data_IF_061489963205
#
_entry.id   IF_061489963205
#
_cell.length_a   1.000
_cell.length_b   1.000
_cell.length_c   1.000
_cell.angle_alpha   90.00
_cell.angle_beta   90.00
_cell.angle_gamma   90.00
#
_symmetry.space_group_name_H-M   'P 1'
#
loop_
_entity.id
_entity.type
_entity.pdbx_description
1 polymer ?
#
# COMPACT_ATOMS: atom_id res chain seq x y z
N UNK A 1 -7.40 -12.03 -14.52
CA UNK A 1 -6.77 -11.83 -13.30
C UNK A 1 -5.46 -12.16 -14.07
N UNK A 2 -4.96 -10.76 -13.53
CA UNK A 2 -3.85 -10.31 -14.09
C UNK A 2 -2.71 -10.57 -14.28
N UNK A 3 -2.26 -11.76 -13.28
CA UNK A 3 -1.12 -12.62 -13.60
C UNK A 3 -1.44 -13.83 -14.96
N UNK A 4 -2.90 -14.35 -14.61
CA UNK A 4 -2.82 -15.08 -15.94
C UNK A 4 -2.79 -14.75 -17.53
N UNK A 5 -3.48 -13.30 -17.52
CA UNK A 5 -3.44 -12.66 -18.71
C UNK A 5 -2.29 -12.30 -19.27
N UNK A 6 -1.51 -11.84 -17.92
CA UNK A 6 0.19 -11.39 -18.44
C UNK A 6 0.88 -12.99 -18.65
N UNK A 7 0.78 -13.88 -18.07
CA UNK A 7 1.50 -14.97 -18.83
C UNK A 7 1.10 -15.93 -20.07
N UNK A 8 0.01 -15.56 -20.12
CA UNK A 8 -0.96 -15.64 -21.71
C UNK A 8 -0.38 -14.89 -23.08
N UNK A 9 0.18 -13.24 -22.02
CA UNK A 9 1.16 -12.39 -23.31
C UNK A 9 2.00 -12.43 -23.39
N UNK A 10 2.96 -12.92 -22.46
CA UNK A 10 4.46 -13.67 -22.39
C UNK A 10 4.12 -14.81 -23.44
N UNK A 11 3.23 -15.97 -23.14
CA UNK A 11 3.42 -16.81 -24.23
C UNK A 11 3.56 -16.79 -25.53
N UNK A 12 2.71 -15.85 -26.19
CA UNK A 12 2.75 -15.15 -27.37
C UNK A 12 3.33 -14.20 -27.94
N UNK A 13 4.72 -14.06 -27.02
CA UNK A 13 5.48 -12.87 -27.06
C UNK A 13 5.12 -11.43 -27.35
N UNK A 14 3.86 -11.03 -26.73
CA UNK A 14 2.71 -9.83 -26.51
C UNK A 14 3.36 -9.12 -25.37
N UNK A 15 3.45 -8.00 -25.56
CA UNK A 15 2.96 -7.18 -24.17
C UNK A 15 1.69 -6.91 -23.68
N UNK A 16 1.37 -7.17 -22.90
CA UNK A 16 -0.24 -7.10 -22.28
C UNK A 16 -0.08 -5.11 -21.82
N UNK A 17 -1.44 -5.09 -22.59
CA UNK A 17 -2.05 -3.99 -22.41
C UNK A 17 -2.80 -3.67 -21.74
N UNK A 18 -3.41 -2.74 -20.73
CA UNK A 18 -4.55 -2.70 -19.77
C UNK A 18 -5.07 -1.47 -19.78
N UNK A 19 -5.98 -1.30 -19.90
CA UNK A 19 -6.81 0.44 -20.07
C UNK A 19 -7.01 -0.11 -18.27
N UNK A 20 -7.17 1.74 -17.85
CA UNK A 20 -7.76 1.82 -16.42
C UNK A 20 -9.10 1.23 -16.19
N UNK A 21 -10.24 1.17 -16.74
CA UNK A 21 -11.15 -0.02 -16.04
C UNK A 21 -11.03 -1.34 -16.16
N UNK A 22 -10.00 -1.47 -17.02
CA UNK A 22 -9.86 -3.12 -17.09
C UNK A 22 -8.63 -3.78 -15.77
N UNK A 23 -7.91 -2.75 -15.42
CA UNK A 23 -7.13 -2.59 -14.61
C UNK A 23 -8.20 -2.60 -12.91
N UNK A 24 -8.88 -1.65 -12.46
CA UNK A 24 -9.76 -1.58 -11.69
C UNK A 24 -10.94 -2.69 -11.12
N UNK A 25 -11.23 -3.62 -12.44
CA UNK A 25 -11.93 -4.71 -12.57
C UNK A 25 -10.40 -5.73 -12.28
N UNK A 26 -9.39 -5.79 -12.46
CA UNK A 26 -8.33 -6.99 -12.15
C UNK A 26 -8.69 -6.52 -10.03
N UNK A 27 -8.60 -5.14 -9.69
CA UNK A 27 -8.24 -5.20 -8.46
C UNK A 27 -9.85 -5.46 -8.15
N UNK A 28 -10.92 -5.05 -8.19
CA UNK A 28 -11.92 -5.70 -7.35
C UNK A 28 -12.19 -7.28 -7.66
N UNK A 29 -11.44 -7.93 -8.60
CA UNK A 29 -12.08 -9.29 -8.59
C UNK A 29 -10.60 -10.03 -7.41
N UNK A 30 -9.34 -9.28 -7.22
CA UNK A 30 -8.50 -9.68 -6.61
C UNK A 30 -8.91 -9.69 -4.82
N UNK A 31 -9.13 -8.38 -4.78
CA UNK A 31 -9.82 -7.84 -3.51
C UNK A 31 -10.75 -8.76 -2.57
N UNK A 32 -11.99 -9.31 -4.02
CA UNK A 32 -13.13 -9.82 -3.63
C UNK A 32 -12.71 -11.91 -3.25
N UNK A 33 -11.75 -11.99 -3.84
CA UNK A 33 -10.89 -13.37 -3.68
C UNK A 33 -10.07 -13.30 -2.31
N UNK A 34 -9.34 -12.41 -1.68
CA UNK A 34 -9.47 -12.57 -0.75
C UNK A 34 -10.20 -12.59 0.67
N UNK A 35 -9.95 -13.85 1.67
CA UNK A 35 -10.28 -14.33 2.68
C UNK A 35 -9.33 -13.63 4.11
N UNK A 36 -10.47 -13.97 4.82
CA UNK A 36 -9.90 -13.71 6.50
C UNK A 36 -8.32 -14.54 6.44
N UNK A 37 -8.23 -15.98 6.43
CA UNK A 37 -7.26 -16.45 6.03
C UNK A 37 -6.20 -16.11 5.15
N UNK A 38 -6.30 -15.24 4.59
CA UNK A 38 -5.30 -15.05 3.37
C UNK A 38 -4.92 -13.73 4.06
N UNK A 39 -5.60 -12.85 4.65
CA UNK A 39 -5.22 -11.79 5.41
C UNK A 39 -4.11 -12.38 6.81
N UNK A 40 -4.80 -13.23 7.65
CA UNK A 40 -4.12 -13.75 8.10
C UNK A 40 -2.16 -14.04 8.17
N UNK A 41 -2.27 -15.25 6.81
CA UNK A 41 -1.10 -15.65 6.60
C UNK A 41 -0.19 -14.58 6.37
N UNK A 42 -0.99 -13.27 5.58
CA UNK A 42 -0.07 -11.89 5.26
C UNK A 42 1.00 -11.62 6.64
N UNK A 43 0.16 -11.26 7.66
CA UNK A 43 0.16 -10.97 8.57
C UNK A 43 1.66 -11.60 9.59
N UNK A 44 1.50 -12.90 9.67
CA UNK A 44 2.32 -13.96 9.97
C UNK A 44 3.31 -14.13 9.52
N UNK A 45 3.59 -13.78 7.82
CA UNK A 45 4.71 -13.63 7.41
C UNK A 45 5.27 -12.60 7.25
N UNK A 46 4.32 -11.28 7.24
CA UNK A 46 5.16 -9.81 7.66
C UNK A 46 6.24 -9.97 9.37
N UNK A 47 5.59 -11.00 9.98
CA UNK A 47 6.12 -11.39 11.19
C UNK A 47 5.10 -10.62 12.35
N UNK A 48 4.10 -9.95 12.32
CA UNK A 48 3.27 -9.61 13.05
C UNK A 48 2.54 -10.19 13.71
N UNK A 49 2.38 -11.69 13.62
CA UNK A 49 1.67 -12.58 14.53
C UNK A 49 2.98 -13.88 14.46
N UNK A 50 3.60 -14.16 15.85
CA UNK A 50 4.65 -15.05 16.12
C UNK A 50 3.61 -16.31 16.60
N UNK A 51 3.72 -17.10 15.36
CA UNK A 51 3.68 -18.66 15.52
C UNK A 51 2.05 -18.61 15.85
N UNK A 52 1.84 -20.20 15.19
CA UNK A 52 0.10 -20.14 15.07
C UNK A 52 -1.38 -20.32 16.12
N UNK A 53 -0.54 -20.59 17.47
CA UNK A 53 -1.30 -20.85 18.61
C UNK A 53 -2.21 -19.40 18.88
N UNK A 54 -2.05 -18.21 18.09
CA UNK A 54 -3.06 -16.98 18.01
C UNK A 54 -3.88 -17.50 17.14
N UNK A 55 -4.99 -18.26 17.37
CA UNK A 55 -6.28 -18.55 16.94
C UNK A 55 -7.24 -17.16 17.90
N UNK A 56 -6.66 -16.58 18.95
CA UNK A 56 -7.72 -15.79 19.47
C UNK A 56 -8.00 -13.93 18.63
N UNK A 57 -7.62 -13.89 17.95
CA UNK A 57 -7.44 -12.50 17.00
C UNK A 57 -9.07 -12.74 16.14
N UNK A 58 -9.73 -13.07 15.69
CA UNK A 58 -10.69 -13.67 15.11
C UNK A 58 -12.12 -13.34 15.74
N UNK A 59 -12.10 -12.54 17.01
CA UNK A 59 -13.38 -11.95 17.62
C UNK A 59 -13.72 -10.34 16.55
N UNK A 60 -14.89 -11.21 15.75
CA UNK A 60 -15.31 -10.13 14.80
C UNK A 60 -15.89 -8.94 15.80
N UNK A 61 -15.97 -8.78 16.55
CA UNK A 61 -16.32 -7.30 17.27
C UNK A 61 -14.79 -6.80 17.51
N UNK A 62 -14.81 -5.32 16.67
CA UNK A 62 -14.20 -4.01 16.89
C UNK A 62 -14.30 -3.58 18.43
N UNK A 63 -12.91 -4.34 18.83
CA UNK A 63 -12.47 -3.56 19.82
C UNK A 63 -12.81 -1.87 20.05
N UNK A 64 -13.60 -1.13 20.75
CA UNK A 64 -13.52 -0.08 20.79
C UNK A 64 -12.20 0.43 21.00
N UNK A 65 -11.95 1.38 20.51
CA UNK A 65 -10.80 2.47 19.81
C UNK A 65 -9.97 2.81 21.42
N UNK A 66 -11.19 2.91 22.25
CA UNK A 66 -10.70 3.24 23.75
C UNK A 66 -9.88 2.09 24.34
N UNK A 67 -9.94 1.17 24.41
CA UNK A 67 -9.32 -0.41 24.40
C UNK A 67 -8.36 -0.86 24.03
N UNK A 68 -7.96 -0.62 22.25
CA UNK A 68 -6.86 -0.52 22.07
C UNK A 68 -5.88 0.36 22.05
N UNK A 69 -6.11 1.69 22.29
CA UNK A 69 -5.60 3.07 23.35
C UNK A 69 -4.99 1.93 24.09
N UNK A 70 -5.28 2.23 25.10
CA UNK A 70 -5.26 1.25 26.45
C UNK A 70 -4.03 0.53 26.50
N UNK A 71 -3.92 -0.64 25.66
CA UNK A 71 -3.27 -1.43 25.24
C UNK A 71 -1.95 -0.97 24.36
N UNK A 72 -2.15 -0.22 23.96
CA UNK A 72 -1.00 0.48 23.57
C UNK A 72 -0.02 1.30 24.05
N UNK A 73 -0.90 1.86 25.29
CA UNK A 73 -0.16 2.92 26.15
C UNK A 73 0.77 1.97 27.04
N UNK A 74 0.09 0.44 27.29
CA UNK A 74 0.22 -0.52 28.08
C UNK A 74 1.56 -1.52 27.98
N UNK A 75 1.40 -1.67 26.66
CA UNK A 75 2.47 -2.00 25.60
C UNK A 75 3.79 -1.03 25.51
N UNK A 76 3.69 0.30 25.93
CA UNK A 76 4.97 0.90 25.72
C UNK A 76 4.65 1.94 24.24
N UNK A 77 3.88 1.63 23.56
CA UNK A 77 3.55 1.95 22.09
C UNK A 77 2.80 3.70 22.35
N UNK A 78 3.32 4.36 23.65
CA UNK A 78 2.71 5.77 23.71
C UNK A 78 3.11 6.39 22.44
N UNK A 79 2.81 7.23 21.90
CA UNK A 79 3.69 8.49 20.64
C UNK A 79 3.19 9.27 21.75
N UNK A 80 4.33 9.76 22.72
CA UNK A 80 4.10 10.77 23.17
C UNK A 80 3.95 12.00 22.51
N UNK A 81 4.52 12.57 21.10
CA UNK A 81 4.15 13.49 19.84
C UNK A 81 3.59 13.32 19.04
N UNK A 82 2.37 13.64 18.70
CA UNK A 82 1.14 13.44 17.64
C UNK A 82 2.14 14.14 16.66
N UNK A 83 2.65 15.04 16.38
CA UNK A 83 3.58 16.01 15.72
C UNK A 83 4.42 15.04 15.35
N UNK A 84 5.20 14.04 15.69
CA UNK A 84 6.07 13.34 15.01
C UNK A 84 5.51 12.39 13.85
N UNK A 85 3.82 12.09 14.17
CA UNK A 85 3.27 11.16 13.03
C UNK A 85 2.73 12.03 11.91
N UNK A 86 2.50 13.54 12.56
CA UNK A 86 1.61 14.65 11.31
C UNK A 86 3.15 14.89 10.21
N UNK A 87 4.19 14.96 11.11
CA UNK A 87 5.48 15.54 10.07
C UNK A 87 6.44 13.82 9.29
N UNK A 88 5.78 12.60 9.77
CA UNK A 88 6.43 11.76 8.78
C UNK A 88 6.60 11.64 7.52
N UNK A 89 5.16 12.17 6.57
CA UNK A 89 5.68 12.09 5.32
C UNK A 89 6.25 12.84 4.51
N UNK A 90 6.72 14.09 5.45
CA UNK A 90 7.60 15.11 5.19
C UNK A 90 9.02 14.72 5.69
N UNK A 91 9.18 14.19 6.38
CA UNK A 91 10.80 13.79 6.53
C UNK A 91 11.07 12.17 5.73
N UNK A 92 10.38 11.52 5.16
CA UNK A 92 10.80 10.49 3.87
C UNK A 92 11.10 11.30 3.41
N UNK A 93 12.30 10.52 2.59
CA UNK A 93 12.66 11.60 1.13
C UNK A 93 11.96 10.83 0.02
N UNK A 94 10.75 11.47 -0.53
CA UNK A 94 10.08 11.52 -1.39
C UNK A 94 10.91 12.08 -2.59
N UNK A 95 10.53 11.59 -3.91
CA UNK A 95 11.20 12.14 -4.88
C UNK A 95 11.44 13.48 -5.17
N UNK A 96 12.34 14.34 -5.03
CA UNK A 96 13.27 15.49 -5.25
C UNK A 96 12.12 16.34 -5.27
N UNK A 97 11.71 17.21 -4.07
CA UNK A 97 11.03 18.53 -4.46
C UNK A 97 11.29 19.54 -5.51
N UNK A 98 10.05 19.48 -6.45
CA UNK A 98 10.44 19.93 -7.79
C UNK A 98 9.24 21.29 -7.29
N UNK A 99 9.43 22.23 -7.35
CA UNK A 99 8.79 23.23 -7.58
C UNK A 99 8.16 23.48 -8.63
N UNK A 100 6.64 23.88 -8.63
CA UNK A 100 6.41 24.37 -9.93
C UNK A 100 7.04 24.88 -11.00
N UNK A 101 7.52 26.16 -10.56
CA UNK A 101 8.96 26.73 -11.22
C UNK A 101 9.52 26.09 -12.05
N UNK A 102 10.35 25.26 -11.41
CA UNK A 102 11.19 24.40 -11.50
C UNK A 102 10.86 23.42 -12.53
N UNK A 103 9.69 22.66 -12.55
CA UNK A 103 9.16 21.60 -14.17
C UNK A 103 8.45 22.99 -14.81
N UNK A 104 8.11 23.97 -15.21
CA UNK A 104 8.23 24.74 -15.44
C UNK A 104 8.81 25.08 -16.92
N UNK A 105 10.12 25.39 -16.06
CA UNK A 105 11.30 25.57 -16.53
C UNK A 105 12.01 24.35 -17.87
N UNK A 106 11.97 23.26 -16.64
CA UNK A 106 12.01 21.91 -17.52
C UNK A 106 11.68 21.80 -19.06
N UNK A 107 9.96 21.78 -18.69
CA UNK A 107 9.32 21.66 -19.90
C UNK A 107 9.34 22.64 -21.29
N UNK A 108 9.82 23.70 -20.95
CA UNK A 108 10.32 24.80 -21.78
C UNK A 108 11.67 24.74 -22.33
N UNK A 109 12.72 24.49 -21.55
CA UNK A 109 14.26 23.74 -22.05
C UNK A 109 13.94 22.83 -22.89
N UNK A 110 13.10 21.79 -22.57
CA UNK A 110 12.53 20.00 -23.50
C UNK A 110 11.92 20.36 -24.87
N UNK A 111 10.82 21.74 -24.75
CA UNK A 111 10.73 22.11 -26.45
C UNK A 111 11.34 23.56 -26.89
N UNK A 112 12.35 23.42 -26.23
CA UNK A 112 13.52 24.24 -27.05
C UNK A 112 14.66 23.93 -28.18
N UNK A 113 14.92 22.45 -27.36
CA UNK A 113 15.57 21.43 -28.51
C UNK A 113 15.20 20.70 -29.14
N UNK A 114 13.37 21.00 -29.76
CA UNK A 114 13.22 20.22 -30.69
C UNK A 114 12.45 21.34 -31.90
N UNK A 115 13.48 21.98 -32.22
CA UNK A 115 13.74 23.35 -33.26
C UNK A 115 15.07 23.27 -33.88
#
# INVERSE_FOLDING_TARGET
MLVKDMIKAMDRNEKLEVSVLVAINYVHKSWNSVSLQSVSNCFRHAGFIANAESEEILREDPEPLATLLQISNDKGCSVNDVNVFVNIDNDIAICSQATVKALISEFLEENKTVQ
#
